data_IF_812195093014
#
_entry.id   IF_812195093014
#
_cell.length_a   1.000
_cell.length_b   1.000
_cell.length_c   1.000
_cell.angle_alpha   90.00
_cell.angle_beta   90.00
_cell.angle_gamma   90.00
#
_symmetry.space_group_name_H-M   'P 1'
#
loop_
_entity.id
_entity.type
_entity.pdbx_description
1 polymer ?
#
# COMPACT_ATOMS: atom_id res chain seq x y z
N UNK A 1 -10.40 -25.27 18.18
CA UNK A 1 -9.82 -24.40 17.74
C UNK A 1 -10.62 -23.04 17.59
N UNK A 2 -10.18 -22.19 18.44
CA UNK A 2 -10.73 -21.20 19.05
C UNK A 2 -11.57 -20.01 18.26
N UNK A 3 -12.71 -20.20 17.64
CA UNK A 3 -13.44 -19.53 16.80
C UNK A 3 -12.98 -17.94 16.40
N UNK A 4 -12.50 -17.67 15.31
CA UNK A 4 -12.00 -16.14 14.98
C UNK A 4 -13.65 -15.54 15.12
N UNK A 5 -13.40 -14.80 16.26
CA UNK A 5 -14.76 -13.43 16.35
C UNK A 5 -14.94 -12.82 15.04
N UNK A 6 -13.91 -12.53 15.03
CA UNK A 6 -13.67 -11.22 13.37
C UNK A 6 -13.67 -12.55 11.88
N UNK A 7 -14.19 -12.54 11.01
CA UNK A 7 -14.13 -12.84 9.78
C UNK A 7 -13.20 -12.39 8.67
N UNK A 8 -12.72 -12.43 7.75
CA UNK A 8 -11.90 -11.44 6.81
C UNK A 8 -12.24 -10.10 6.55
N UNK A 9 -11.44 -9.34 6.26
CA UNK A 9 -11.96 -7.83 5.99
C UNK A 9 -12.50 -7.86 4.23
N UNK A 10 -13.66 -7.82 4.26
CA UNK A 10 -14.95 -7.85 3.22
C UNK A 10 -15.35 -6.51 2.96
N UNK A 11 -14.84 -5.05 1.99
CA UNK A 11 -15.50 -4.06 1.86
C UNK A 11 -15.84 -4.08 0.76
N UNK A 12 -17.37 -3.40 0.23
CA UNK A 12 -17.92 -3.29 -0.93
C UNK A 12 -17.48 -2.04 -1.71
N UNK A 13 -16.83 -2.45 -2.83
CA UNK A 13 -16.60 -1.39 -3.76
C UNK A 13 -16.92 -0.44 -3.66
N UNK A 14 -16.51 0.81 -3.84
CA UNK A 14 -17.32 2.34 -4.20
C UNK A 14 -16.35 3.35 -5.12
N UNK A 15 -16.78 4.25 -5.77
CA UNK A 15 -16.68 4.96 -6.72
C UNK A 15 -16.28 6.54 -5.59
N UNK A 16 -15.74 6.71 -4.91
CA UNK A 16 -15.20 8.03 -4.28
C UNK A 16 -14.99 9.21 -5.27
N UNK A 17 -15.70 10.11 -4.84
CA UNK A 17 -15.60 11.52 -5.69
C UNK A 17 -15.64 12.59 -4.52
N UNK A 18 -15.71 12.75 -3.54
CA UNK A 18 -15.44 13.62 -2.78
C UNK A 18 -14.40 14.38 -2.87
N UNK A 19 -13.70 14.96 -1.74
CA UNK A 19 -12.62 16.00 -1.64
C UNK A 19 -11.83 15.29 -1.30
N UNK A 20 -11.25 13.95 -1.06
CA UNK A 20 -10.41 12.97 -0.36
C UNK A 20 -10.86 12.55 0.75
N UNK A 21 -10.04 11.46 1.39
CA UNK A 21 -9.80 10.55 0.49
C UNK A 21 -10.81 9.52 -0.45
N UNK A 22 -9.91 9.17 -1.62
CA UNK A 22 -10.20 8.64 -2.95
C UNK A 22 -10.05 7.83 -3.47
N UNK A 23 -10.69 6.82 -4.27
CA UNK A 23 -10.19 5.58 -4.71
C UNK A 23 -8.35 5.53 -5.29
N UNK A 24 -7.80 4.64 -4.78
CA UNK A 24 -6.02 4.19 -5.24
C UNK A 24 -5.58 3.89 -6.52
N UNK A 25 -5.15 4.41 -6.80
CA UNK A 25 -4.95 3.67 -8.29
C UNK A 25 -4.47 2.07 -8.67
N UNK A 26 -5.20 1.40 -9.03
CA UNK A 26 -4.74 -0.64 -8.62
C UNK A 26 -2.70 -0.29 -8.39
N UNK A 27 -2.27 0.16 -9.18
CA UNK A 27 -0.49 -0.47 -9.38
C UNK A 27 0.14 -0.11 -7.66
N UNK A 28 -0.52 0.67 -7.22
CA UNK A 28 -0.40 1.76 -6.19
C UNK A 28 -0.83 -0.01 -4.96
N UNK A 29 -2.19 -0.41 -5.16
CA UNK A 29 -2.19 -1.19 -4.09
C UNK A 29 -1.46 -2.50 -4.34
N UNK A 30 -1.26 -3.18 -5.95
CA UNK A 30 0.09 -4.26 -6.01
C UNK A 30 1.18 -3.87 -5.38
N UNK A 31 1.64 -2.61 -5.13
CA UNK A 31 3.21 -2.07 -5.03
C UNK A 31 3.02 -2.41 -3.53
N UNK A 32 1.59 -1.97 -2.42
CA UNK A 32 1.69 -2.22 -1.40
C UNK A 32 1.99 -3.66 -0.94
N UNK A 33 1.47 -4.87 -1.52
CA UNK A 33 1.62 -6.16 -1.19
C UNK A 33 3.04 -7.05 -1.48
N UNK A 34 4.16 -6.12 -1.73
CA UNK A 34 5.36 -6.44 -1.92
C UNK A 34 6.03 -7.10 -0.52
N UNK A 35 6.74 -7.91 -0.74
CA UNK A 35 7.35 -7.81 0.58
C UNK A 35 8.18 -6.71 1.09
N UNK A 36 8.12 -6.95 2.22
CA UNK A 36 8.72 -5.78 3.14
C UNK A 36 10.21 -6.18 3.06
N UNK A 37 11.18 -4.76 2.92
CA UNK A 37 12.92 -5.33 2.72
C UNK A 37 13.31 -4.38 4.31
N UNK A 38 14.76 -4.85 4.56
CA UNK A 38 15.29 -3.96 5.57
C UNK A 38 15.49 -2.60 5.26
N UNK A 39 16.01 -2.03 6.57
CA UNK A 39 16.18 -0.69 6.28
C UNK A 39 17.78 -0.46 5.60
N UNK A 40 18.80 -1.91 5.88
CA UNK A 40 20.38 -1.69 5.40
C UNK A 40 20.05 -2.69 4.23
N UNK A 41 19.17 -2.91 3.46
CA UNK A 41 19.28 -3.91 2.22
C UNK A 41 19.39 -2.76 1.39
N UNK A 42 20.73 -3.56 0.25
CA UNK A 42 21.11 -2.87 -0.96
C UNK A 42 19.72 -2.43 -2.15
N UNK A 43 18.24 -3.17 -1.31
CA UNK A 43 17.57 -2.47 -2.44
C UNK A 43 16.79 -1.67 -1.69
N UNK A 44 17.35 -1.17 -0.36
CA UNK A 44 16.66 0.04 -0.07
C UNK A 44 16.72 1.57 -0.18
N UNK A 45 17.65 1.73 -0.09
CA UNK A 45 18.22 3.00 -1.05
C UNK A 45 17.59 3.52 -2.38
N UNK A 46 18.26 2.70 -3.64
CA UNK A 46 17.30 3.29 -4.88
C UNK A 46 15.84 3.96 -4.70
N UNK A 47 15.17 2.99 -3.90
CA UNK A 47 13.46 3.02 -3.60
C UNK A 47 13.69 4.91 -3.05
N UNK A 48 14.13 4.79 -2.19
CA UNK A 48 14.24 5.69 -1.40
C UNK A 48 15.09 7.33 -2.28
N UNK A 49 15.74 6.98 -3.32
CA UNK A 49 16.57 7.96 -3.99
C UNK A 49 15.29 8.83 -5.18
N UNK A 50 14.40 7.16 -5.81
CA UNK A 50 13.83 7.13 -6.90
C UNK A 50 12.51 7.99 -6.20
N UNK A 51 12.00 8.18 -5.00
CA UNK A 51 10.63 8.78 -4.10
C UNK A 51 11.53 10.28 -4.00
N UNK A 52 12.56 10.52 -3.78
CA UNK A 52 12.95 12.39 -3.43
C UNK A 52 13.61 12.57 -4.81
N UNK A 53 13.51 12.21 -5.49
CA UNK A 53 14.06 12.42 -7.27
C UNK A 53 12.47 12.71 -7.67
N UNK A 54 11.26 11.97 -7.45
CA UNK A 54 10.17 12.74 -7.61
C UNK A 54 9.10 13.64 -6.97
N UNK A 55 9.72 13.97 -5.94
CA UNK A 55 8.90 15.18 -5.16
C UNK A 55 10.10 16.06 -4.90
N UNK A 56 11.25 16.56 -5.65
CA UNK A 56 12.21 17.34 -5.70
C UNK A 56 11.40 18.77 -6.85
#
# INVERSE_FOLDING_TARGET
>A
MPQTKFGEINIPSRLLTSTGPVNVHPRVYKAMMTPVIGYGEAAFLPVIDGISSMLS
#
